data_IF_762020867645
#
_entry.id   IF_762020867645
#
_cell.length_a   1.000
_cell.length_b   1.000
_cell.length_c   1.000
_cell.angle_alpha   90.00
_cell.angle_beta   90.00
_cell.angle_gamma   90.00
#
_symmetry.space_group_name_H-M   'P 1'
#
loop_
_entity.id
_entity.type
_entity.pdbx_description
1 polymer ?
#
# COMPACT_ATOMS: atom_id res chain seq x y z
N UNK A 1 9.23 29.60 28.87
CA UNK A 1 8.88 31.06 28.01
C UNK A 1 9.47 30.92 26.56
N UNK A 2 8.20 30.71 25.86
CA UNK A 2 7.81 31.19 24.34
C UNK A 2 8.79 30.35 23.23
N UNK A 3 7.98 30.61 22.12
CA UNK A 3 6.70 30.81 22.00
C UNK A 3 6.37 29.72 20.20
N UNK A 4 5.21 29.22 20.22
CA UNK A 4 5.13 28.33 18.93
C UNK A 4 4.61 29.75 18.18
N UNK A 5 4.86 29.89 16.87
CA UNK A 5 4.50 30.28 16.03
C UNK A 5 4.10 29.34 15.03
N UNK A 6 2.54 29.15 15.01
CA UNK A 6 2.33 28.49 13.71
C UNK A 6 1.55 29.73 12.72
N UNK A 7 1.94 28.97 11.70
CA UNK A 7 1.70 29.95 10.41
C UNK A 7 0.50 29.72 9.81
N UNK A 8 -0.48 30.42 10.17
CA UNK A 8 -1.67 30.61 9.47
C UNK A 8 -1.62 31.24 8.15
N UNK A 9 -2.10 30.55 7.01
CA UNK A 9 -1.86 31.21 6.19
C UNK A 9 -3.56 31.78 5.35
N UNK A 10 -3.37 32.77 6.32
CA UNK A 10 -4.88 34.11 5.18
C UNK A 10 -4.81 34.00 4.08
N UNK A 11 -5.56 33.00 3.33
CA UNK A 11 -5.98 32.68 1.97
C UNK A 11 -7.50 34.39 1.97
N UNK A 12 -7.11 35.21 1.75
CA UNK A 12 -7.93 36.19 1.76
C UNK A 12 -7.83 37.06 0.42
N UNK A 13 -8.55 36.92 -0.68
CA UNK A 13 -8.50 38.03 -2.22
C UNK A 13 -10.17 37.18 -2.69
N UNK A 14 -11.46 38.41 -2.57
CA UNK A 14 -12.19 37.55 -3.30
C UNK A 14 -12.42 37.82 -5.12
N UNK A 15 -13.31 37.11 -5.33
CA UNK A 15 -13.93 37.70 -6.70
C UNK A 15 -13.51 37.55 -8.35
N UNK A 16 -13.34 36.60 -8.49
CA UNK A 16 -13.96 35.89 -10.18
C UNK A 16 -13.71 34.31 -9.96
N UNK A 17 -14.53 34.28 -8.81
CA UNK A 17 -13.94 32.72 -8.82
C UNK A 17 -14.56 31.32 -9.51
N UNK A 18 -15.82 31.54 -10.10
CA UNK A 18 -16.74 30.41 -10.94
C UNK A 18 -15.80 29.74 -11.99
N UNK A 19 -15.64 30.70 -12.70
CA UNK A 19 -14.73 30.07 -14.28
C UNK A 19 -13.21 29.81 -13.52
N UNK A 20 -12.21 30.22 -12.75
CA UNK A 20 -10.99 30.34 -12.49
C UNK A 20 -11.17 28.87 -11.23
N UNK A 21 -12.17 28.44 -10.86
CA UNK A 21 -11.43 27.37 -9.82
C UNK A 21 -12.05 26.31 -10.94
N UNK A 22 -12.92 26.54 -11.38
CA UNK A 22 -13.11 24.69 -12.35
C UNK A 22 -11.91 24.49 -13.46
N UNK A 23 -11.50 25.79 -13.48
CA UNK A 23 -9.96 25.53 -14.78
C UNK A 23 -9.14 24.81 -13.86
N UNK A 24 -8.97 24.97 -12.53
CA UNK A 24 -7.81 25.65 -11.67
C UNK A 24 -8.31 24.01 -11.18
N UNK A 25 -9.09 23.49 -10.65
CA UNK A 25 -9.87 21.91 -10.14
C UNK A 25 -9.18 21.23 -11.19
N UNK A 26 -9.48 21.33 -12.44
CA UNK A 26 -9.75 20.35 -13.76
C UNK A 26 -7.59 20.22 -13.99
N UNK A 27 -7.19 21.48 -13.49
CA UNK A 27 -5.82 21.31 -13.90
C UNK A 27 -4.98 20.33 -12.75
N UNK A 28 -5.87 20.80 -11.69
CA UNK A 28 -5.06 19.61 -10.34
C UNK A 28 -5.38 18.22 -10.87
N UNK A 29 -6.92 17.93 -11.10
CA UNK A 29 -6.91 16.23 -11.28
C UNK A 29 -6.11 16.01 -12.16
N UNK A 30 -6.19 16.51 -13.38
CA UNK A 30 -4.97 15.72 -14.68
C UNK A 30 -3.17 15.94 -13.85
N UNK A 31 -3.04 16.30 -13.17
CA UNK A 31 -1.75 16.27 -12.70
C UNK A 31 -2.02 15.22 -11.88
N UNK A 32 -2.66 14.67 -10.72
CA UNK A 32 -3.07 13.60 -10.30
C UNK A 32 -2.94 12.29 -11.18
N UNK A 33 -3.88 12.52 -12.23
CA UNK A 33 -3.77 11.83 -12.73
C UNK A 33 -3.28 10.96 -13.66
N UNK A 34 -2.22 11.80 -13.87
CA UNK A 34 -0.57 11.73 -14.49
C UNK A 34 0.07 11.13 -13.56
N UNK A 35 0.57 11.52 -12.56
CA UNK A 35 0.74 10.83 -11.28
C UNK A 35 0.89 9.59 -11.63
N UNK A 36 -0.92 9.37 -11.26
CA UNK A 36 -1.73 7.88 -10.23
C UNK A 36 -1.33 6.71 -12.06
N UNK A 37 -1.35 7.51 -13.15
CA UNK A 37 -1.14 6.45 -14.62
C UNK A 37 0.48 6.51 -14.79
N UNK A 38 1.20 7.33 -14.09
CA UNK A 38 2.76 6.69 -14.11
C UNK A 38 3.59 5.96 -13.23
N UNK A 39 2.20 6.16 -11.91
CA UNK A 39 2.45 5.07 -10.81
C UNK A 39 1.76 3.92 -11.11
N UNK A 40 0.99 3.59 -12.06
CA UNK A 40 0.33 2.10 -12.22
C UNK A 40 1.43 1.48 -13.99
N UNK A 41 1.76 2.78 -13.94
CA UNK A 41 2.67 2.06 -15.33
C UNK A 41 3.92 1.64 -14.77
N UNK A 42 4.35 1.97 -13.73
CA UNK A 42 5.68 1.73 -13.39
C UNK A 42 6.94 1.85 -14.61
N UNK A 43 6.80 2.45 -15.62
CA UNK A 43 7.84 2.68 -16.39
C UNK A 43 8.02 3.81 -16.97
N UNK A 44 8.95 4.47 -17.66
CA UNK A 44 8.97 5.70 -18.34
C UNK A 44 8.03 5.74 -19.28
N UNK A 45 7.25 6.91 -20.02
CA UNK A 45 6.40 6.71 -21.01
C UNK A 45 6.14 8.19 -21.85
N UNK A 46 6.05 7.96 -22.93
CA UNK A 46 6.33 8.96 -23.84
C UNK A 46 5.08 10.00 -23.50
N UNK A 47 5.39 11.39 -23.49
CA UNK A 47 3.91 11.96 -23.03
C UNK A 47 2.75 12.05 -24.20
N UNK A 48 2.82 11.21 -25.26
CA UNK A 48 2.09 11.23 -26.52
C UNK A 48 0.95 10.11 -25.46
N UNK A 49 2.06 9.23 -25.31
CA UNK A 49 0.71 7.73 -24.62
C UNK A 49 0.40 8.26 -23.35
N UNK A 50 1.03 9.19 -22.49
CA UNK A 50 0.91 9.91 -21.27
C UNK A 50 -0.70 10.31 -21.77
N UNK A 51 -0.65 11.27 -22.61
CA UNK A 51 -2.06 12.29 -22.93
C UNK A 51 -3.25 11.19 -23.52
N UNK A 52 -2.79 10.18 -24.19
CA UNK A 52 -4.02 9.09 -24.19
C UNK A 52 -4.27 8.80 -23.22
N UNK A 53 -3.37 8.23 -21.74
CA UNK A 53 -3.90 7.41 -21.03
C UNK A 53 -4.51 7.51 -20.41
N UNK A 54 -4.59 9.32 -19.91
CA UNK A 54 -4.84 10.38 -18.69
C UNK A 54 -6.43 10.63 -19.61
N UNK A 55 -6.61 11.18 -21.21
CA UNK A 55 -7.59 11.28 -21.49
C UNK A 55 -7.92 12.37 -21.77
N UNK A 56 -6.36 13.17 -22.07
CA UNK A 56 -6.50 14.28 -21.77
C UNK A 56 -5.57 15.11 -23.52
N UNK A 57 -6.27 16.33 -23.57
CA UNK A 57 -5.22 16.57 -25.03
C UNK A 57 -3.87 17.16 -24.65
N UNK A 58 -3.41 16.66 -25.86
CA UNK A 58 -2.09 16.67 -25.65
C UNK A 58 -1.03 17.97 -25.15
N UNK A 59 -1.60 19.00 -26.19
CA UNK A 59 -0.80 19.99 -25.72
C UNK A 59 -1.34 20.32 -24.03
N UNK A 60 -2.39 20.39 -23.44
CA UNK A 60 -2.31 20.31 -21.44
C UNK A 60 -1.24 19.31 -21.20
N UNK A 61 -1.45 17.96 -21.76
CA UNK A 61 -0.59 17.30 -21.22
C UNK A 61 1.42 17.66 -21.53
N UNK A 62 1.35 18.72 -22.46
CA UNK A 62 3.05 18.54 -22.34
C UNK A 62 2.87 20.53 -21.46
N UNK A 63 2.03 20.63 -21.69
CA UNK A 63 2.02 21.85 -20.44
C UNK A 63 2.26 21.83 -18.96
N UNK A 64 1.30 20.70 -18.56
CA UNK A 64 1.59 20.27 -17.56
C UNK A 64 2.68 19.60 -16.69
N UNK A 65 3.32 18.38 -17.94
CA UNK A 65 5.03 17.69 -17.62
C UNK A 65 5.52 19.05 -17.46
N UNK A 66 5.79 19.38 -18.29
CA UNK A 66 6.92 20.44 -18.36
C UNK A 66 6.91 21.16 -16.91
N UNK A 67 5.89 21.54 -16.36
CA UNK A 67 5.50 22.41 -15.08
C UNK A 67 5.77 21.13 -13.81
N UNK A 68 5.70 20.44 -13.98
CA UNK A 68 6.02 18.70 -13.13
C UNK A 68 7.75 18.40 -13.27
N UNK A 69 8.64 18.57 -14.41
CA UNK A 69 9.54 18.51 -14.29
C UNK A 69 10.59 19.72 -14.34
N UNK A 70 10.18 21.10 -14.08
CA UNK A 70 10.70 22.37 -13.82
C UNK A 70 10.64 21.91 -12.20
N UNK A 71 9.92 21.67 -11.94
CA UNK A 71 9.38 21.28 -10.52
C UNK A 71 10.20 20.62 -9.95
N UNK A 72 10.65 19.60 -10.38
CA UNK A 72 11.33 18.05 -10.33
C UNK A 72 10.85 17.10 -9.46
N UNK A 73 9.39 17.10 -9.44
CA UNK A 73 8.44 15.94 -9.65
C UNK A 73 8.12 15.10 -10.53
N UNK A 74 8.77 15.21 -11.98
CA UNK A 74 8.96 14.57 -13.34
C UNK A 74 10.47 14.66 -13.57
N UNK A 75 11.29 13.80 -14.24
CA UNK A 75 12.29 13.49 -14.89
C UNK A 75 12.50 12.80 -16.51
N UNK A 76 12.92 13.74 -17.13
CA UNK A 76 12.73 13.21 -18.80
C UNK A 76 14.08 12.12 -18.69
N UNK A 77 13.96 10.86 -18.92
CA UNK A 77 14.93 9.63 -19.25
C UNK A 77 14.94 9.25 -20.70
N UNK A 78 15.76 8.75 -20.98
CA UNK A 78 16.45 8.38 -22.46
C UNK A 78 16.83 9.41 -23.04
N UNK A 79 16.28 9.09 -24.50
CA UNK A 79 16.08 9.68 -25.75
C UNK A 79 15.31 11.21 -25.88
N UNK A 80 14.87 11.52 -24.52
CA UNK A 80 14.21 13.18 -24.16
C UNK A 80 13.26 12.94 -24.63
N UNK A 81 12.14 12.16 -24.81
CA UNK A 81 10.59 11.64 -25.29
C UNK A 81 10.31 11.00 -24.02
N UNK A 82 10.75 10.52 -23.02
CA UNK A 82 9.92 9.64 -22.13
C UNK A 82 10.19 10.78 -20.21
N UNK A 83 9.25 10.12 -19.67
CA UNK A 83 9.22 11.12 -18.70
C UNK A 83 8.68 10.04 -17.35
N UNK A 84 9.38 9.85 -16.47
CA UNK A 84 9.23 9.51 -15.22
C UNK A 84 9.15 10.17 -14.40
N UNK A 85 9.09 9.68 -12.67
CA UNK A 85 8.89 10.27 -11.11
C UNK A 85 10.47 10.64 -11.58
N UNK A 86 10.62 12.04 -11.07
CA UNK A 86 11.71 12.58 -10.79
C UNK A 86 12.58 12.56 -9.08
N UNK A 87 13.60 12.83 -9.13
CA UNK A 87 14.32 12.46 -7.26
C UNK A 87 13.17 13.59 -6.43
N UNK A 88 12.71 13.83 -6.86
CA UNK A 88 12.08 15.02 -5.08
C UNK A 88 10.75 14.01 -4.76
N UNK A 89 10.32 12.66 -5.41
CA UNK A 89 9.37 11.82 -4.76
C UNK A 89 10.29 10.82 -3.79
N UNK A 90 11.28 10.37 -4.04
CA UNK A 90 12.19 9.54 -3.27
C UNK A 90 12.50 10.61 -1.82
N UNK A 91 12.84 11.87 -1.95
CA UNK A 91 13.28 12.53 -0.94
C UNK A 91 11.74 13.31 -0.10
N UNK A 92 10.79 12.98 -0.37
CA UNK A 92 9.24 13.33 0.09
C UNK A 92 9.04 12.07 0.99
N UNK A 93 9.70 10.52 -0.29
CA UNK A 93 9.22 9.38 0.80
C UNK A 93 10.48 9.21 1.61
N UNK A 94 11.34 9.74 1.86
CA UNK A 94 12.31 9.66 3.04
C UNK A 94 11.66 10.20 3.96
N UNK A 95 11.27 11.60 3.81
CA UNK A 95 11.09 12.47 4.79
C UNK A 95 9.59 11.58 5.36
N UNK A 96 9.07 11.62 4.43
CA UNK A 96 7.60 10.41 5.43
C UNK A 96 7.94 9.21 6.10
N UNK A 97 8.88 8.51 5.36
CA UNK A 97 9.17 7.29 6.08
C UNK A 97 10.18 7.50 7.93
N UNK A 98 11.02 8.99 7.46
CA UNK A 98 11.29 9.53 8.88
C UNK A 98 10.47 10.38 9.86
N UNK A 99 9.01 10.87 9.40
CA UNK A 99 7.95 11.12 10.73
C UNK A 99 7.24 10.08 10.56
N UNK A 100 6.93 8.78 10.37
CA UNK A 100 6.54 7.55 10.84
C UNK A 100 7.10 6.42 11.18
N UNK A 101 6.94 6.77 12.57
CA UNK A 101 7.87 5.62 13.04
C UNK A 101 7.50 4.14 13.18
N UNK A 102 5.99 3.73 12.99
CA UNK A 102 5.22 2.81 12.77
C UNK A 102 6.09 2.06 11.53
N UNK A 103 6.38 2.50 10.24
CA UNK A 103 7.14 2.50 9.04
C UNK A 103 8.28 2.41 9.26
N UNK A 104 8.91 2.97 10.02
CA UNK A 104 10.61 3.47 10.64
C UNK A 104 10.59 1.86 11.54
N UNK A 105 10.07 1.49 12.09
CA UNK A 105 10.37 0.16 13.29
C UNK A 105 9.71 -1.01 12.35
N UNK A 106 8.92 -0.58 11.65
CA UNK A 106 8.16 -1.91 10.97
C UNK A 106 9.05 -2.32 9.75
N UNK A 107 9.46 -1.90 9.06
CA UNK A 107 10.62 -2.23 8.40
C UNK A 107 11.64 -2.98 8.81
N UNK A 108 12.01 -2.43 10.15
CA UNK A 108 13.41 -3.08 10.75
C UNK A 108 13.09 -4.35 11.53
N UNK A 109 11.54 -4.69 12.15
CA UNK A 109 11.15 -5.99 12.41
C UNK A 109 10.85 -6.95 11.10
N UNK A 110 10.45 -6.14 9.86
CA UNK A 110 10.48 -7.48 9.05
C UNK A 110 11.74 -7.51 8.31
N UNK A 111 13.01 -6.92 8.09
CA UNK A 111 14.21 -7.03 7.79
C UNK A 111 14.62 -8.25 9.11
N UNK A 112 14.56 -8.22 10.52
CA UNK A 112 15.24 -8.66 10.97
C UNK A 112 13.68 -10.22 11.25
N UNK A 113 12.91 -10.75 10.93
CA UNK A 113 11.98 -11.51 10.84
C UNK A 113 12.47 -12.27 9.92
N UNK A 114 12.56 -11.79 8.55
CA UNK A 114 13.22 -12.07 7.53
C UNK A 114 14.58 -12.89 7.81
N UNK A 115 15.10 -11.96 8.42
CA UNK A 115 16.95 -12.97 8.48
C UNK A 115 16.52 -14.08 9.83
N UNK A 116 15.67 -13.88 10.63
CA UNK A 116 15.91 -14.92 11.56
C UNK A 116 15.14 -16.49 11.26
N UNK A 117 13.65 -16.29 10.38
CA UNK A 117 13.18 -17.36 10.18
C UNK A 117 13.76 -18.07 8.68
N UNK A 118 14.47 -17.05 7.91
CA UNK A 118 14.59 -17.26 6.07
C UNK A 118 13.51 -17.46 5.13
N UNK A 119 12.27 -16.95 5.58
CA UNK A 119 11.35 -16.99 4.99
C UNK A 119 11.27 -15.20 4.63
N UNK A 120 10.13 -15.24 3.37
CA UNK A 120 9.86 -13.83 3.47
C UNK A 120 8.53 -13.30 4.28
N UNK A 121 8.90 -11.79 4.39
CA UNK A 121 9.02 -11.05 5.44
C UNK A 121 8.05 -9.78 4.86
N UNK A 122 7.15 -8.95 5.27
CA UNK A 122 6.54 -8.17 4.65
C UNK A 122 5.92 -7.10 5.79
N UNK A 123 5.40 -5.91 5.70
CA UNK A 123 4.53 -4.61 6.56
C UNK A 123 4.08 -4.11 5.09
N UNK A 124 2.70 -4.34 5.32
CA UNK A 124 1.14 -4.30 4.93
C UNK A 124 0.27 -3.34 5.23
N UNK A 125 -0.16 -2.39 4.46
CA UNK A 125 -1.36 -1.25 5.12
C UNK A 125 -2.23 -1.24 4.05
N UNK A 126 -3.08 -0.94 4.57
CA UNK A 126 -4.54 -0.46 3.68
C UNK A 126 -4.42 0.83 3.12
N UNK A 127 -4.46 1.06 2.22
CA UNK A 127 -4.22 2.61 1.12
C UNK A 127 -5.50 2.81 0.50
N UNK A 128 -5.74 3.90 -0.02
CA UNK A 128 -7.53 3.92 -0.88
C UNK A 128 -8.09 2.63 -0.82
N UNK A 129 -8.43 2.08 0.15
CA UNK A 129 -8.78 0.80 0.14
C UNK A 129 -8.66 -0.69 -0.48
N UNK A 130 -7.30 -0.45 -0.59
CA UNK A 130 -6.10 -1.57 -0.73
C UNK A 130 -5.58 -2.30 -0.48
N UNK A 131 -5.13 -3.46 -0.34
CA UNK A 131 -4.09 -4.02 0.50
C UNK A 131 -2.67 -3.48 -0.23
N UNK A 132 -1.84 -3.09 0.10
CA UNK A 132 -0.35 -2.57 -0.07
C UNK A 132 0.93 -3.36 0.48
N UNK A 133 1.93 -3.38 -0.08
CA UNK A 133 3.18 -3.99 0.48
C UNK A 133 3.95 -3.04 0.52
N UNK A 134 4.12 -2.10 2.02
CA UNK A 134 4.72 -0.98 2.28
C UNK A 134 6.30 -0.94 2.49
N UNK A 135 6.97 -2.34 2.32
CA UNK A 135 8.17 -3.15 2.60
C UNK A 135 7.91 -4.81 2.87
N UNK A 136 8.93 -5.32 1.91
CA UNK A 136 9.21 -6.26 1.65
C UNK A 136 10.57 -6.81 1.56
N UNK A 137 11.02 -7.92 3.04
CA UNK A 137 12.43 -8.41 3.00
C UNK A 137 12.21 -9.92 2.45
N UNK A 138 12.87 -10.09 1.14
CA UNK A 138 12.75 -11.34 0.75
C UNK A 138 13.81 -12.57 1.72
N UNK A 139 12.89 -13.82 1.86
CA UNK A 139 13.58 -14.91 2.29
C UNK A 139 15.05 -15.45 2.02
N UNK A 140 15.60 -16.07 2.33
CA UNK A 140 17.40 -16.47 2.32
C UNK A 140 16.61 -17.87 1.17
N UNK A 141 16.15 -18.28 1.10
CA UNK A 141 15.24 -19.75 0.25
C UNK A 141 15.73 -19.82 -0.66
N UNK A 142 16.18 -20.56 -1.67
CA UNK A 142 16.48 -21.01 -2.65
C UNK A 142 15.19 -20.60 -3.58
N UNK A 143 14.31 -21.68 -3.40
CA UNK A 143 12.86 -21.03 -3.91
C UNK A 143 12.03 -20.37 -2.70
N UNK A 144 12.05 -19.35 -3.17
CA UNK A 144 11.31 -18.19 -2.25
C UNK A 144 9.94 -17.28 -3.17
N UNK A 145 9.25 -16.68 -2.44
CA UNK A 145 8.22 -15.68 -3.23
C UNK A 145 8.92 -14.40 -2.88
N UNK A 146 8.77 -14.14 -3.85
CA UNK A 146 9.49 -12.26 -3.64
C UNK A 146 7.97 -11.50 -4.33
N UNK A 147 7.18 -10.67 -3.22
CA UNK A 147 6.70 -9.62 -3.26
C UNK A 147 7.20 -8.03 -3.50
N UNK A 148 7.10 -7.52 -4.59
CA UNK A 148 7.40 -5.72 -4.70
C UNK A 148 6.70 -5.14 -3.61
N UNK A 149 7.63 -4.37 -2.87
CA UNK A 149 7.49 -2.96 -2.46
C UNK A 149 6.35 -2.25 -3.05
N UNK A 150 5.23 -1.46 -2.74
CA UNK A 150 4.08 -1.08 -3.47
C UNK A 150 2.75 -2.10 -4.44
N UNK A 151 3.29 -3.29 -4.24
CA UNK A 151 2.25 -4.29 -5.21
C UNK A 151 0.72 -4.00 -4.33
N UNK A 152 -0.18 -3.71 -5.21
CA UNK A 152 -1.54 -3.64 -4.10
C UNK A 152 -2.03 -5.43 -4.90
N UNK A 153 -2.74 -5.79 -3.69
CA UNK A 153 -3.29 -7.42 -4.30
C UNK A 153 -4.60 -7.18 -3.31
N UNK A 154 -5.48 -7.85 -4.18
CA UNK A 154 -7.18 -7.94 -3.65
C UNK A 154 -7.38 -8.25 -2.32
N UNK A 155 -7.55 -7.40 -0.93
CA UNK A 155 -7.60 -7.69 0.00
C UNK A 155 -8.18 -9.08 0.32
N UNK A 156 -9.07 -10.49 -0.50
CA UNK A 156 -10.01 -10.95 -0.15
C UNK A 156 -8.85 -12.24 -0.55
N UNK A 157 -7.44 -12.28 -0.99
CA UNK A 157 -6.84 -12.94 -1.24
C UNK A 157 -5.69 -13.07 -0.16
N UNK A 158 -5.63 -12.69 0.85
CA UNK A 158 -4.17 -12.38 1.94
C UNK A 158 -4.92 -12.25 3.09
N UNK A 159 -4.09 -13.23 4.15
CA UNK A 159 -4.30 -12.96 5.65
C UNK A 159 -4.19 -11.84 6.26
N UNK A 160 -3.15 -10.73 5.75
CA UNK A 160 -3.10 -9.65 5.96
C UNK A 160 -4.57 -8.75 5.53
N UNK A 161 -5.03 -9.07 4.59
CA UNK A 161 -6.38 -8.32 4.37
C UNK A 161 -7.74 -8.29 5.03
N UNK A 162 -8.11 -9.69 5.32
CA UNK A 162 -8.35 -9.62 7.04
C UNK A 162 -8.40 -9.00 7.87
N UNK A 163 -7.28 -9.18 8.15
CA UNK A 163 -6.63 -8.28 9.55
C UNK A 163 -6.93 -6.83 9.24
N UNK A 164 -6.67 -6.08 8.39
CA UNK A 164 -6.50 -4.98 8.13
C UNK A 164 -8.21 -4.08 8.14
N UNK A 165 -9.15 -4.93 8.20
CA UNK A 165 -10.38 -5.15 7.54
C UNK A 165 -11.23 -5.62 9.16
N UNK A 166 -10.22 -5.56 10.01
CA UNK A 166 -10.79 -6.42 11.24
C UNK A 166 -11.61 -4.75 12.11
N UNK A 167 -12.45 -4.73 12.49
CA UNK A 167 -12.99 -3.82 13.10
C UNK A 167 -14.08 -2.66 11.78
N UNK A 168 -14.24 -2.72 10.57
CA UNK A 168 -14.81 -2.17 9.56
C UNK A 168 -16.43 -2.61 9.78
N UNK A 169 -17.54 -1.95 9.50
CA UNK A 169 -18.65 -2.49 9.30
C UNK A 169 -18.81 -3.36 8.07
N UNK A 170 -19.61 -4.21 7.96
CA UNK A 170 -20.04 -4.93 6.65
C UNK A 170 -19.80 -3.88 6.00
N UNK A 171 -20.80 -2.99 5.59
CA UNK A 171 -21.34 -2.32 4.36
C UNK A 171 -19.92 -1.44 4.00
N UNK A 172 -18.65 -1.00 4.76
CA UNK A 172 -17.68 -0.72 3.95
C UNK A 172 -16.75 -1.19 3.60
N UNK A 173 -16.56 -2.72 4.39
CA UNK A 173 -16.29 -3.80 3.80
C UNK A 173 -16.90 -4.23 2.09
N UNK A 174 -18.05 -3.75 1.96
CA UNK A 174 -18.93 -3.97 0.61
C UNK A 174 -18.30 -3.47 -0.55
N UNK A 175 -18.41 -1.92 -0.01
CA UNK A 175 -17.49 -0.91 -0.65
C UNK A 175 -16.20 -1.34 -0.85
N UNK A 176 -15.04 -1.64 -0.28
CA UNK A 176 -13.74 -2.03 -0.78
C UNK A 176 -13.98 -2.99 -1.61
N UNK A 177 -14.62 -4.21 -1.95
CA UNK A 177 -14.29 -5.51 -2.38
C UNK A 177 -15.09 -5.58 -3.55
N UNK A 178 -14.74 -5.54 -4.83
CA UNK A 178 -15.17 -5.76 -5.89
C UNK A 178 -15.49 -7.44 -6.25
N UNK A 179 -16.63 -7.25 -7.36
CA UNK A 179 -16.76 -8.61 -7.59
C UNK A 179 -15.67 -9.19 -8.45
N UNK A 180 -14.84 -8.57 -8.91
CA UNK A 180 -13.32 -9.31 -9.26
C UNK A 180 -12.56 -9.51 -8.40
N UNK A 181 -12.48 -8.98 -7.19
CA UNK A 181 -11.61 -9.06 -6.28
C UNK A 181 -11.98 -10.43 -5.58
N UNK A 182 -13.25 -10.84 -5.35
CA UNK A 182 -13.99 -12.11 -5.13
C UNK A 182 -13.13 -13.29 -5.94
N UNK A 183 -12.52 -13.23 -7.21
CA UNK A 183 -11.88 -14.16 -8.33
C UNK A 183 -10.38 -14.63 -8.13
N UNK A 184 -9.96 -15.97 -7.27
CA UNK A 184 -8.52 -15.96 -6.78
C UNK A 184 -7.95 -16.19 -8.69
N UNK A 185 -6.33 -15.70 -8.71
CA UNK A 185 -5.65 -16.02 -10.04
C UNK A 185 -5.75 -17.71 -10.21
N UNK A 186 -6.31 -18.72 -9.58
CA UNK A 186 -6.14 -19.73 -10.49
C UNK A 186 -8.45 -20.10 -10.70
N UNK A 187 -8.51 -18.92 -10.85
CA UNK A 187 -10.26 -19.23 -11.02
C UNK A 187 -11.39 -19.60 -10.26
N UNK A 188 -10.76 -19.89 -8.80
CA UNK A 188 -11.89 -20.20 -8.02
C UNK A 188 -12.54 -19.23 -7.49
N UNK A 189 -13.82 -18.65 -7.23
CA UNK A 189 -14.32 -18.30 -6.21
C UNK A 189 -14.61 -17.81 -5.16
N UNK A 190 -14.54 -16.92 -4.25
CA UNK A 190 -14.50 -16.78 -2.57
C UNK A 190 -15.98 -16.09 -2.84
N UNK A 191 -16.59 -16.45 -1.46
CA UNK A 191 -18.12 -16.09 -1.10
C UNK A 191 -17.64 -14.73 -0.64
N UNK A 192 -18.25 -13.54 -0.64
CA UNK A 192 -18.28 -12.47 0.43
C UNK A 192 -18.63 -12.76 1.71
N UNK A 193 -19.32 -13.58 2.11
CA UNK A 193 -19.71 -13.96 3.39
C UNK A 193 -18.75 -14.50 4.37
N UNK A 194 -18.17 -15.61 3.56
CA UNK A 194 -17.34 -16.25 3.89
C UNK A 194 -15.73 -15.44 4.50
N UNK A 195 -15.74 -14.70 3.34
CA UNK A 195 -14.71 -13.49 3.74
C UNK A 195 -14.76 -12.61 4.72
N UNK A 196 -15.97 -12.12 5.31
CA UNK A 196 -16.55 -11.16 6.20
C UNK A 196 -16.72 -12.42 7.48
N UNK A 197 -16.82 -13.20 7.49
CA UNK A 197 -16.71 -14.52 8.66
C UNK A 197 -15.35 -14.31 9.32
N UNK A 198 -14.71 -14.59 7.76
CA UNK A 198 -13.07 -14.82 8.45
C UNK A 198 -12.20 -13.70 8.84
N UNK A 199 -12.67 -12.19 8.48
CA UNK A 199 -12.82 -10.95 8.73
C UNK A 199 -12.63 -11.15 10.39
N UNK A 200 -14.14 -11.25 10.98
CA UNK A 200 -14.45 -11.31 12.42
C UNK A 200 -13.48 -12.39 12.79
N UNK A 201 -13.35 -13.86 12.40
CA UNK A 201 -12.61 -14.45 13.31
C UNK A 201 -11.27 -14.46 13.42
N UNK A 202 -10.47 -13.82 12.33
CA UNK A 202 -9.10 -13.49 12.30
C UNK A 202 -8.79 -11.87 13.35
N UNK A 203 -9.94 -11.51 13.53
CA UNK A 203 -10.27 -9.71 14.75
C UNK A 203 -9.86 -10.78 16.00
N UNK A 204 -10.59 -11.77 16.27
CA UNK A 204 -10.81 -12.50 17.33
C UNK A 204 -9.66 -12.74 18.14
N UNK A 205 -9.15 -13.87 17.17
CA UNK A 205 -7.41 -14.80 17.49
C UNK A 205 -6.66 -14.17 17.39
N UNK A 206 -6.62 -12.31 16.45
CA UNK A 206 -5.31 -11.57 16.18
C UNK A 206 -3.98 -12.57 15.82
N UNK A 207 -4.44 -13.29 14.85
CA UNK A 207 -3.62 -13.72 13.69
C UNK A 207 -4.66 -14.23 12.15
N UNK A 208 -4.43 -14.68 11.33
CA UNK A 208 -4.79 -15.08 10.03
C UNK A 208 -3.62 -15.72 9.74
N UNK A 209 -4.28 -17.24 9.10
CA UNK A 209 -3.45 -17.52 7.83
C UNK A 209 -4.37 -17.93 6.84
N UNK A 210 -3.52 -17.53 5.70
CA UNK A 210 -4.27 -18.26 4.46
C UNK A 210 -3.73 -19.34 3.69
N UNK A 211 -3.84 -20.51 2.74
CA UNK A 211 -3.44 -21.46 2.11
C UNK A 211 -3.73 -21.22 0.91
N UNK A 212 -2.60 -21.22 -0.01
CA UNK A 212 -2.80 -21.74 -1.13
C UNK A 212 -3.84 -20.70 -2.22
N UNK A 213 -3.94 -19.38 -1.72
CA UNK A 213 -5.24 -18.20 -2.52
C UNK A 213 -4.52 -17.60 -3.40
N UNK A 214 -3.13 -16.81 -3.23
CA UNK A 214 -2.22 -16.16 -4.23
C UNK A 214 -1.67 -17.36 -5.38
N UNK A 215 -0.94 -18.47 -4.79
CA UNK A 215 -0.69 -19.35 -5.40
C UNK A 215 -0.46 -20.62 -4.52
N UNK A 216 -0.25 -21.39 -5.35
CA UNK A 216 -1.04 -22.88 -4.57
C UNK A 216 0.20 -23.91 -4.11
N UNK A 217 1.38 -22.59 -3.97
CA UNK A 217 2.86 -23.00 -3.33
C UNK A 217 3.16 -22.66 -1.98
N UNK A 218 2.12 -21.76 -1.61
CA UNK A 218 2.17 -20.90 -0.07
C UNK A 218 1.32 -20.97 0.57
N UNK A 219 1.96 -20.43 2.10
CA UNK A 219 1.10 -20.33 3.42
C UNK A 219 1.27 -18.56 3.80
N UNK A 220 0.13 -17.72 3.94
CA UNK A 220 0.69 -16.49 4.22
C UNK A 220 0.05 -16.21 6.02
N UNK A 221 0.96 -16.25 6.63
CA UNK A 221 1.21 -15.95 8.02
C UNK A 221 1.28 -14.45 8.80
N UNK A 222 0.10 -13.68 9.04
CA UNK A 222 -0.28 -12.33 9.49
C UNK A 222 -0.42 -12.25 10.54
N UNK A 223 -0.27 -10.82 11.31
CA UNK A 223 -0.47 -10.96 12.61
C UNK A 223 -0.55 -9.08 12.12
N UNK A 224 -1.67 -8.60 13.65
CA UNK A 224 -1.95 -6.76 13.37
C UNK A 224 -1.28 -6.08 14.29
N UNK A 225 -0.96 -5.01 13.88
CA UNK A 225 0.13 -3.87 14.46
C UNK A 225 -0.82 -2.59 14.57
N UNK A 226 -1.42 -2.28 16.08
CA UNK A 226 -2.77 -1.48 15.97
C UNK A 226 -1.86 -0.35 16.39
N UNK A 227 -2.97 0.93 15.93
CA UNK A 227 -2.48 2.51 16.14
C UNK A 227 -2.98 2.95 17.46
N UNK A 228 -4.15 1.92 17.76
CA UNK A 228 -4.88 2.81 19.40
C UNK A 228 -5.85 0.70 19.43
N UNK A 229 -6.47 1.20 20.58
CA UNK A 229 -7.35 0.14 20.74
C UNK A 229 -7.79 -0.62 19.77
N UNK A 230 -8.08 -1.50 19.25
CA UNK A 230 -9.45 -2.20 18.15
C UNK A 230 -9.02 -1.53 16.81
N UNK A 231 -7.86 -0.37 16.37
CA UNK A 231 -7.87 0.07 15.02
C UNK A 231 -6.43 -0.46 14.49
N UNK A 232 -6.51 -1.81 14.06
CA UNK A 232 -5.44 -1.62 12.86
C UNK A 232 -4.91 -1.32 12.10
N UNK A 233 -3.79 -0.53 11.78
CA UNK A 233 -3.05 0.08 11.41
C UNK A 233 -2.37 -0.55 10.04
N UNK A 234 -2.17 -1.29 10.04
CA UNK A 234 -0.45 -2.19 9.79
C UNK A 234 -1.02 -3.54 9.71
N UNK A 235 -0.29 -4.96 9.29
CA UNK A 235 0.50 -6.23 9.30
C UNK A 235 1.47 -6.60 9.31
N UNK A 236 2.09 -7.19 10.00
CA UNK A 236 3.30 -7.54 9.17
C UNK A 236 3.09 -9.38 9.53
N UNK A 237 3.65 -9.68 8.36
CA UNK A 237 3.00 -10.99 7.70
C UNK A 237 4.89 -11.91 7.54
N UNK A 238 3.87 -13.62 7.66
CA UNK A 238 5.31 -14.18 6.79
C UNK A 238 4.53 -15.19 5.52
N UNK A 239 5.42 -15.08 4.55
CA UNK A 239 4.79 -16.32 3.25
C UNK A 239 5.83 -17.59 3.10
N UNK A 240 5.31 -18.28 3.27
CA UNK A 240 6.27 -19.76 3.67
C UNK A 240 5.53 -20.56 2.84
N UNK A 241 6.72 -21.81 3.08
CA UNK A 241 6.01 -22.75 1.83
C UNK A 241 4.32 -23.73 2.50
N UNK A 242 3.56 -24.37 1.36
CA UNK A 242 1.99 -24.76 2.19
C UNK A 242 2.44 -25.50 3.08
N UNK A 243 3.74 -26.65 2.25
CA UNK A 243 3.46 -27.93 3.88
C UNK A 243 4.35 -27.75 4.86
N UNK A 244 4.40 -26.38 5.18
CA UNK A 244 5.25 -25.89 6.38
C UNK A 244 4.21 -26.59 7.93
N UNK A 245 5.05 -27.35 8.60
CA UNK A 245 4.60 -28.27 9.58
C UNK A 245 3.69 -27.39 10.38
N UNK A 246 2.72 -27.92 10.91
CA UNK A 246 1.64 -27.27 11.97
C UNK A 246 2.38 -26.83 13.02
N UNK A 247 3.34 -27.62 14.05
CA UNK A 247 3.90 -26.96 14.91
C UNK A 247 5.23 -26.04 14.70
N UNK A 248 5.57 -25.70 13.27
CA UNK A 248 6.43 -24.72 12.86
C UNK A 248 5.56 -23.21 12.78
N UNK A 249 4.17 -23.66 12.03
CA UNK A 249 3.54 -22.85 11.54
C UNK A 249 2.95 -21.79 13.03
N UNK A 250 2.81 -22.66 13.87
CA UNK A 250 2.57 -22.03 15.54
C UNK A 250 3.76 -21.62 16.26
N UNK A 251 5.07 -21.85 15.74
CA UNK A 251 5.90 -21.27 16.14
C UNK A 251 6.07 -19.63 15.47
N UNK A 252 6.12 -19.52 14.28
CA UNK A 252 5.97 -18.66 13.62
C UNK A 252 4.71 -17.93 13.92
N UNK A 253 3.57 -18.06 14.08
CA UNK A 253 2.23 -17.30 14.69
C UNK A 253 2.57 -16.68 16.00
N UNK A 254 3.65 -17.56 16.79
CA UNK A 254 3.98 -16.67 17.87
C UNK A 254 4.53 -15.37 17.88
N UNK A 255 5.68 -16.20 17.11
CA UNK A 255 6.89 -15.16 16.82
C UNK A 255 6.21 -13.52 15.90
N UNK A 256 5.27 -13.62 15.33
CA UNK A 256 4.91 -12.61 14.46
C UNK A 256 3.95 -11.87 15.29
N UNK A 257 2.80 -12.32 16.34
CA UNK A 257 2.16 -12.08 17.38
C UNK A 257 2.76 -10.53 18.68
N UNK A 258 4.12 -11.37 18.27
CA UNK A 258 5.34 -10.92 19.81
C UNK A 258 5.85 -9.55 19.33
N UNK A 259 6.31 -9.45 17.69
CA UNK A 259 6.90 -8.65 17.33
C UNK A 259 5.60 -7.31 16.53
N UNK A 260 4.37 -7.90 16.09
CA UNK A 260 3.25 -6.94 16.10
C UNK A 260 3.12 -6.01 17.24
N UNK A 261 3.07 -6.92 18.27
CA UNK A 261 2.57 -5.94 19.94
C UNK A 261 3.87 -5.64 20.05
N UNK A 262 5.12 -5.34 20.16
CA UNK A 262 5.90 -4.20 20.09
C UNK A 262 5.68 -3.22 19.08
N UNK A 263 4.97 -3.37 18.09
CA UNK A 263 4.95 -2.30 16.85
C UNK A 263 3.57 -1.58 17.60
N UNK A 264 2.57 -2.27 17.98
CA UNK A 264 1.45 -1.79 18.30
C UNK A 264 1.76 -0.41 19.27
N UNK A 265 0.95 0.59 19.17
CA UNK A 265 1.00 1.61 20.15
C UNK A 265 -0.05 0.58 21.34
N UNK A 266 0.52 0.73 22.89
CA UNK A 266 -0.23 0.05 23.90
C UNK A 266 -0.84 1.83 24.57
N UNK A 267 -1.87 1.78 24.44
CA UNK A 267 -2.46 3.04 25.42
C UNK A 267 -2.89 2.81 26.44
#
# INVERSE_FOLDING_TARGET
MQDGNALAVRLDAGLDEDKASGSREKGLNRVLQILEFLHATQRAIGIGDLAKGVNAPRSTTYTLVRSLVDAGLLEVTGDGNRVYFGKKFYLYGMDYVRGNDLLRRGRQEVDNLSRETGETSELCMLQSGRYTIVHSSPGTRPFRISSATGLQIPLPWTASGRLLLAGFERAVIEDMVSEDDLVLPDGRRLLLDDFIEDIAVAGGVGYCVTSGLVDAYTKCLAAPVFSAPGKVEATICLVVPIDTSGEKTDDLIAMLRERAARLSITG
#
